data_IF_672338839331
#
_entry.id   IF_672338839331
#
_cell.length_a   1.000
_cell.length_b   1.000
_cell.length_c   1.000
_cell.angle_alpha   90.00
_cell.angle_beta   90.00
_cell.angle_gamma   90.00
#
_symmetry.space_group_name_H-M   'P 1'
#
loop_
_entity.id
_entity.type
_entity.pdbx_description
1 polymer ?
#
# COMPACT_ATOMS: atom_id res chain seq x y z
N UNK A 1 18.60 -3.37 -27.27
CA UNK A 1 17.77 -3.30 -25.91
C UNK A 1 17.31 -2.42 -24.98
N UNK A 2 16.62 -2.13 -26.30
CA UNK A 2 16.17 -0.29 -26.76
C UNK A 2 14.51 0.21 -26.74
N UNK A 3 13.71 -1.34 -26.77
CA UNK A 3 12.34 -1.12 -27.24
C UNK A 3 11.71 -1.06 -25.63
N UNK A 4 11.75 -1.85 -24.49
CA UNK A 4 11.21 -1.35 -23.51
C UNK A 4 10.76 -0.39 -22.28
N UNK A 5 12.64 0.19 -22.15
CA UNK A 5 12.60 1.51 -22.01
C UNK A 5 12.21 2.99 -22.23
N UNK A 6 12.19 2.42 -24.22
CA UNK A 6 11.50 3.59 -24.79
C UNK A 6 9.95 3.72 -24.80
N UNK A 7 9.44 2.55 -24.58
CA UNK A 7 8.30 2.80 -24.62
C UNK A 7 7.73 2.98 -23.37
N UNK A 8 8.42 2.93 -21.68
CA UNK A 8 7.76 3.77 -20.74
C UNK A 8 8.14 4.98 -21.06
N UNK A 9 9.39 5.34 -21.53
CA UNK A 9 9.84 6.89 -21.53
C UNK A 9 8.90 7.77 -22.48
N UNK A 10 7.39 6.95 -22.77
CA UNK A 10 6.95 7.62 -24.24
C UNK A 10 5.52 7.39 -22.64
N UNK A 11 5.47 7.19 -21.95
CA UNK A 11 4.28 7.28 -20.98
C UNK A 11 3.79 8.49 -20.26
N UNK A 12 2.86 9.49 -20.59
CA UNK A 12 2.69 10.53 -20.06
C UNK A 12 2.74 11.06 -18.75
N UNK A 13 3.30 11.88 -17.97
CA UNK A 13 3.40 11.96 -16.30
C UNK A 13 2.11 11.82 -16.08
N UNK A 14 0.88 12.55 -16.38
CA UNK A 14 -0.27 12.17 -16.07
C UNK A 14 -0.81 10.27 -15.61
N UNK A 15 -0.50 9.83 -16.54
CA UNK A 15 -0.75 8.58 -16.66
C UNK A 15 0.01 7.78 -15.73
N UNK A 16 0.88 7.97 -15.34
CA UNK A 16 1.79 7.32 -14.21
C UNK A 16 1.23 8.04 -12.84
N UNK A 17 1.02 9.22 -12.92
CA UNK A 17 0.23 9.58 -11.72
C UNK A 17 -1.33 8.74 -11.21
N UNK A 18 -1.77 8.62 -12.65
CA UNK A 18 -3.28 8.32 -12.49
C UNK A 18 -3.13 6.32 -11.75
N UNK A 19 -2.44 5.89 -12.45
CA UNK A 19 -1.46 4.63 -12.28
C UNK A 19 -1.08 4.32 -10.56
N UNK A 20 -0.52 5.52 -9.68
CA UNK A 20 -0.61 5.93 -8.71
C UNK A 20 -1.96 5.45 -7.89
N UNK A 21 -2.40 6.92 -8.61
CA UNK A 21 -3.72 6.84 -7.69
C UNK A 21 -4.33 5.22 -7.94
N UNK A 22 -4.45 4.83 -9.02
CA UNK A 22 -5.93 3.94 -8.98
C UNK A 22 -5.54 2.07 -8.34
N UNK A 23 -4.04 1.85 -8.59
CA UNK A 23 -3.85 0.76 -8.62
C UNK A 23 -3.84 0.39 -6.64
N UNK A 24 -3.82 1.43 -6.03
CA UNK A 24 -3.40 1.18 -4.22
C UNK A 24 -5.19 1.36 -4.26
N UNK A 25 -6.34 2.30 -4.94
CA UNK A 25 -7.48 2.53 -4.61
C UNK A 25 -7.70 1.08 -5.23
N UNK A 26 -7.61 0.83 -5.94
CA UNK A 26 -8.55 -0.63 -6.32
C UNK A 26 -8.05 -2.05 -5.41
N UNK A 27 -6.81 -1.73 -5.44
CA UNK A 27 -6.27 -2.73 -4.31
C UNK A 27 -7.14 -2.65 -2.67
N UNK A 28 -7.10 -1.33 -2.14
CA UNK A 28 -7.81 -1.14 -0.94
C UNK A 28 -9.19 -1.39 -1.00
N UNK A 29 -9.87 -1.06 -2.20
CA UNK A 29 -11.76 -1.20 -2.80
C UNK A 29 -12.16 -2.50 -3.04
N UNK A 30 -11.44 -3.46 -3.45
CA UNK A 30 -11.88 -5.08 -3.66
C UNK A 30 -11.52 -5.56 -2.39
N UNK A 31 -11.92 -6.04 -1.25
CA UNK A 31 -11.54 -7.40 -0.81
C UNK A 31 -11.03 -8.28 -0.94
N UNK A 32 -11.23 -8.57 -2.51
CA UNK A 32 -9.73 -9.70 -3.32
C UNK A 32 -8.33 -9.18 -3.43
N UNK A 33 -8.13 -7.81 -2.94
CA UNK A 33 -7.01 -6.80 -3.59
C UNK A 33 -5.70 -7.90 -3.01
N UNK A 34 -5.46 -9.21 -3.64
CA UNK A 34 -4.33 -10.06 -3.59
C UNK A 34 -3.57 -9.52 -4.90
N UNK A 35 -4.41 -9.49 -5.51
CA UNK A 35 -3.89 -9.43 -7.08
C UNK A 35 -3.40 -8.08 -7.66
N UNK A 36 -3.72 -6.86 -7.47
CA UNK A 36 -3.38 -5.40 -7.65
C UNK A 36 -2.13 -5.29 -6.62
N UNK A 37 -1.05 -5.17 -7.50
CA UNK A 37 0.32 -4.73 -6.69
C UNK A 37 0.25 -2.87 -6.88
N UNK A 38 -0.24 -2.54 -5.92
CA UNK A 38 -0.66 -1.21 -5.72
C UNK A 38 0.95 -0.24 -5.00
N UNK A 39 1.77 -1.49 -4.15
CA UNK A 39 3.17 -1.11 -3.90
C UNK A 39 4.03 -0.67 -5.02
N UNK A 40 3.94 -1.46 -5.74
CA UNK A 40 4.80 -1.69 -7.39
C UNK A 40 4.52 -0.16 -7.85
N UNK A 41 2.98 -0.08 -8.08
CA UNK A 41 2.95 1.37 -9.17
C UNK A 41 3.76 2.62 -8.17
N UNK A 42 3.46 2.81 -6.95
CA UNK A 42 4.24 3.65 -6.12
C UNK A 42 5.35 3.45 -5.92
N UNK A 43 6.13 2.74 -6.01
CA UNK A 43 7.72 2.52 -6.05
C UNK A 43 7.89 3.13 -7.56
N UNK A 44 7.80 2.46 -8.60
CA UNK A 44 7.92 3.03 -9.60
C UNK A 44 7.67 4.30 -9.66
N UNK A 45 6.54 4.89 -9.33
CA UNK A 45 6.23 6.48 -9.37
C UNK A 45 7.72 7.05 -8.70
N UNK A 46 8.19 6.79 -7.83
CA UNK A 46 9.29 6.99 -6.75
C UNK A 46 10.87 6.68 -7.53
N UNK A 47 10.69 5.84 -8.18
CA UNK A 47 12.01 5.57 -9.23
C UNK A 47 11.77 6.93 -10.35
N UNK A 48 10.53 6.90 -11.01
CA UNK A 48 10.17 8.20 -12.20
C UNK A 48 10.53 9.50 -11.42
N UNK A 49 10.45 10.17 -10.41
CA UNK A 49 10.41 11.09 -9.71
C UNK A 49 11.76 11.48 -9.47
N UNK A 50 12.51 10.26 -9.40
CA UNK A 50 13.86 10.37 -9.16
C UNK A 50 14.16 10.89 -10.63
N UNK A 51 14.17 10.43 -12.00
CA UNK A 51 14.32 10.92 -12.86
C UNK A 51 13.88 11.86 -13.58
N UNK A 52 13.27 12.90 -12.32
CA UNK A 52 12.34 14.31 -12.78
C UNK A 52 11.47 13.93 -13.50
N UNK A 53 10.68 12.93 -13.95
CA UNK A 53 9.33 13.00 -15.00
C UNK A 53 8.11 12.72 -13.99
N UNK A 54 8.35 13.32 -12.88
CA UNK A 54 7.12 13.63 -11.91
C UNK A 54 7.51 14.34 -10.55
N UNK A 55 6.95 15.23 -10.28
CA UNK A 55 7.35 15.71 -8.81
C UNK A 55 6.97 14.74 -7.65
N UNK A 56 8.10 14.11 -6.72
CA UNK A 56 7.69 13.04 -5.63
C UNK A 56 6.46 13.71 -4.72
N UNK A 57 6.35 14.90 -4.69
CA UNK A 57 5.30 15.40 -3.63
C UNK A 57 4.10 14.78 -4.49
N UNK A 58 4.11 15.08 -5.69
CA UNK A 58 2.66 14.56 -6.20
C UNK A 58 2.24 13.19 -6.28
N UNK A 59 3.62 12.50 -6.39
CA UNK A 59 3.41 11.00 -6.37
C UNK A 59 2.76 10.70 -4.94
N UNK A 60 3.63 11.19 -4.05
CA UNK A 60 3.05 10.97 -2.52
C UNK A 60 1.85 11.36 -2.53
N UNK A 61 1.72 12.27 -2.56
CA UNK A 61 0.04 12.91 -2.35
C UNK A 61 -0.80 12.33 -3.33
N UNK A 62 -0.69 11.56 -4.18
CA UNK A 62 -2.01 10.61 -4.77
C UNK A 62 -1.57 9.32 -4.37
N UNK A 63 -0.66 9.08 -4.31
CA UNK A 63 -0.68 7.56 -3.84
C UNK A 63 -1.49 7.59 -2.55
N UNK A 64 -1.08 8.77 -1.39
CA UNK A 64 -1.95 8.82 -0.12
C UNK A 64 -3.45 8.62 -0.68
N UNK A 65 -4.36 9.14 -1.34
CA UNK A 65 -5.75 9.86 -1.97
C UNK A 65 -5.88 8.41 -2.24
N UNK A 66 -4.81 7.89 -3.41
CA UNK A 66 -5.46 6.24 -3.85
C UNK A 66 -5.74 5.78 -3.12
N UNK A 67 -4.98 5.13 -1.54
CA UNK A 67 -4.97 4.47 -1.00
C UNK A 67 -6.17 5.08 0.37
N UNK A 68 -6.48 5.95 0.83
CA UNK A 68 -7.41 6.40 1.48
C UNK A 68 -8.60 6.56 1.04
N UNK A 69 -8.89 6.77 -0.42
CA UNK A 69 -10.10 6.55 -0.93
C UNK A 69 -10.35 4.80 -1.55
N UNK A 70 -9.65 4.19 -1.78
CA UNK A 70 -9.99 2.53 -1.40
C UNK A 70 -10.08 2.01 0.23
N UNK A 71 -9.40 2.48 1.07
CA UNK A 71 -9.84 2.23 2.10
C UNK A 71 -11.10 2.62 2.48
N UNK A 72 -11.67 3.56 2.24
CA UNK A 72 -13.26 4.38 2.33
C UNK A 72 -14.20 3.72 2.29
N UNK A 73 -13.59 3.06 0.65
CA UNK A 73 -14.44 2.09 -0.44
C UNK A 73 -14.57 1.10 1.20
N UNK A 74 -13.57 0.16 1.18
CA UNK A 74 -13.62 -1.01 1.86
C UNK A 74 -14.50 -0.60 3.33
N UNK A 75 -14.07 0.28 3.89
CA UNK A 75 -15.17 0.48 5.07
C UNK A 75 -16.80 0.35 4.75
N UNK A 76 -17.09 1.28 3.60
CA UNK A 76 -18.27 1.43 3.31
C UNK A 76 -18.52 0.30 3.16
N UNK A 77 -18.10 -1.01 2.35
CA UNK A 77 -18.45 -2.18 1.95
C UNK A 77 -18.75 -2.63 3.58
N UNK A 78 -17.91 -2.86 4.44
CA UNK A 78 -17.63 -3.26 5.79
C UNK A 78 -18.90 -3.24 6.18
N UNK A 79 -19.16 -1.76 6.46
CA UNK A 79 -20.19 -1.03 7.13
C UNK A 79 -21.70 -1.57 6.42
N UNK A 80 -22.07 -1.88 5.25
CA UNK A 80 -23.43 -2.42 4.72
C UNK A 80 -23.34 -3.61 4.43
N UNK A 81 -22.52 -4.20 4.36
CA UNK A 81 -22.25 -6.16 4.01
C UNK A 81 -21.68 -6.95 4.93
N UNK A 82 -21.30 -6.11 5.91
CA UNK A 82 -20.64 -6.60 7.23
C UNK A 82 -21.97 -7.67 8.63
N UNK A 83 -23.15 -6.38 8.57
CA UNK A 83 -24.22 -6.86 9.01
C UNK A 83 -24.89 -8.20 8.19
N UNK A 84 -24.80 -8.67 7.29
CA UNK A 84 -25.74 -10.01 6.13
C UNK A 84 -24.65 -10.96 6.18
N UNK A 85 -23.18 -10.34 6.23
CA UNK A 85 -22.15 -11.85 6.43
C UNK A 85 -22.37 -12.44 7.53
N UNK A 86 -22.29 -11.56 8.37
CA UNK A 86 -22.53 -11.93 10.14
C UNK A 86 -23.30 -12.95 10.22
N UNK A 87 -24.91 -12.50 10.29
CA UNK A 87 -26.22 -13.98 9.96
C UNK A 87 -25.88 -14.78 9.04
N UNK A 88 -25.14 -14.90 7.97
CA UNK A 88 -24.82 -15.53 6.99
C UNK A 88 -23.36 -16.93 7.34
N UNK A 89 -22.76 -16.37 8.11
CA UNK A 89 -21.34 -16.60 8.35
C UNK A 89 -21.23 -17.73 9.36
N UNK A 90 -20.12 -18.88 9.08
CA UNK A 90 -20.38 -19.98 10.00
C UNK A 90 -19.50 -19.41 11.56
N UNK A 91 -18.85 -20.11 12.75
CA UNK A 91 -18.91 -19.66 13.45
C UNK A 91 -17.39 -19.35 13.57
N UNK A 92 -16.76 -20.11 13.06
CA UNK A 92 -15.14 -19.21 12.57
C UNK A 92 -15.08 -18.24 12.35
N UNK A 93 -16.07 -17.62 11.72
CA UNK A 93 -15.89 -15.89 10.77
C UNK A 93 -16.26 -14.76 12.05
N UNK A 94 -17.95 -15.92 12.64
CA UNK A 94 -18.37 -14.75 13.76
C UNK A 94 -17.14 -14.73 14.91
N UNK A 95 -16.52 -16.02 15.73
CA UNK A 95 -15.49 -15.44 16.37
C UNK A 95 -14.25 -14.91 16.31
N UNK A 96 -13.59 -15.07 14.70
CA UNK A 96 -12.41 -13.76 14.51
C UNK A 96 -13.25 -12.29 14.06
N UNK A 97 -14.60 -12.27 13.99
CA UNK A 97 -14.89 -10.98 13.89
C UNK A 97 -15.07 -10.00 15.32
N UNK A 98 -15.38 -11.06 16.22
CA UNK A 98 -16.03 -10.30 17.70
C UNK A 98 -14.56 -9.97 18.24
N UNK A 99 -13.54 -11.18 18.07
CA UNK A 99 -12.33 -10.45 18.18
C UNK A 99 -11.60 -9.23 17.73
N UNK A 100 -12.08 -8.71 16.13
CA UNK A 100 -11.46 -7.84 15.75
C UNK A 100 -12.38 -6.43 16.23
N UNK A 101 -13.72 -6.88 16.90
CA UNK A 101 -14.62 -5.66 16.90
C UNK A 101 -14.20 -5.24 18.69
N UNK A 102 -13.67 -6.38 19.41
CA UNK A 102 -12.91 -6.49 20.61
C UNK A 102 -11.83 -5.51 20.38
N UNK A 103 -11.05 -5.64 19.69
CA UNK A 103 -9.71 -4.95 19.17
C UNK A 103 -9.97 -3.82 18.90
N UNK A 104 -11.05 -3.45 17.93
CA UNK A 104 -11.40 -2.00 17.69
C UNK A 104 -12.07 -1.09 19.01
N UNK A 105 -12.44 -1.94 19.51
CA UNK A 105 -13.08 -1.13 20.72
C UNK A 105 -11.77 -0.60 21.52
N UNK A 106 -11.10 -1.92 21.90
CA UNK A 106 -9.97 -1.70 22.94
C UNK A 106 -8.91 -0.90 22.39
N UNK A 107 -8.53 -0.71 21.29
CA UNK A 107 -7.39 0.20 20.36
C UNK A 107 -8.13 1.31 19.75
N UNK A 108 -9.26 1.33 19.49
CA UNK A 108 -9.65 2.40 18.40
C UNK A 108 -9.00 2.51 17.30
N UNK A 109 -8.49 4.10 17.36
CA UNK A 109 -8.13 3.85 16.04
C UNK A 109 -6.73 3.56 15.72
N UNK A 110 -6.07 3.67 16.59
CA UNK A 110 -4.80 2.98 16.61
C UNK A 110 -4.57 1.58 15.86
N UNK A 111 -5.55 0.80 15.96
CA UNK A 111 -5.41 -0.40 15.51
C UNK A 111 -5.62 -0.26 13.70
N UNK A 112 -6.19 0.89 13.41
CA UNK A 112 -6.21 1.09 11.84
C UNK A 112 -4.68 1.25 11.70
N UNK A 113 -3.77 2.17 12.10
CA UNK A 113 -2.60 2.15 11.84
C UNK A 113 -1.29 0.64 12.04
N UNK A 114 -2.05 -0.44 13.02
CA UNK A 114 -1.33 -1.27 13.69
C UNK A 114 -1.89 -2.53 12.24
N UNK A 115 -2.81 -2.91 12.38
CA UNK A 115 -3.54 -3.27 11.01
C UNK A 115 -2.90 -3.19 9.27
N UNK A 116 -2.46 -1.67 9.18
CA UNK A 116 -2.45 -1.57 7.91
C UNK A 116 -0.76 -1.85 8.05
N UNK A 117 0.05 -2.18 8.99
CA UNK A 117 1.72 -3.06 8.38
C UNK A 117 1.74 -4.48 8.34
N UNK A 118 0.63 -4.96 8.28
CA UNK A 118 0.31 -6.24 7.90
C UNK A 118 -0.11 -6.09 6.41
N UNK A 119 0.62 -6.20 5.59
CA UNK A 119 0.41 -6.35 4.11
C UNK A 119 -1.08 -7.16 4.05
N UNK A 120 -0.93 -8.63 4.10
CA UNK A 120 -2.44 -9.15 4.10
C UNK A 120 -3.44 -8.40 4.79
N UNK A 121 -3.57 -8.05 6.18
CA UNK A 121 -4.32 -7.25 6.62
C UNK A 121 -4.77 -5.93 6.17
N UNK A 122 -3.91 -4.88 5.04
CA UNK A 122 -4.20 -4.11 5.02
C UNK A 122 -5.87 -3.98 3.94
N UNK A 123 -5.57 -4.57 3.18
CA UNK A 123 -6.81 -4.70 2.07
C UNK A 123 -8.40 -5.36 3.23
N UNK A 124 -7.80 -5.97 4.32
CA UNK A 124 -9.35 -6.68 4.89
C UNK A 124 -9.31 -5.41 6.23
N UNK A 125 -8.64 -5.02 6.78
CA UNK A 125 -8.67 -3.84 7.75
C UNK A 125 -9.66 -2.86 7.58
N UNK A 126 -10.30 -1.91 6.37
CA UNK A 126 -10.91 -1.09 6.68
C UNK A 126 -12.65 -1.98 6.24
N UNK A 127 -12.96 -2.82 5.83
CA UNK A 127 -13.58 -3.32 5.74
C UNK A 127 -14.00 -4.23 7.19
N UNK A 128 -13.89 -4.74 7.88
CA UNK A 128 -13.41 -5.53 9.50
C UNK A 128 -13.31 -4.21 10.20
N UNK A 129 -13.25 -2.89 10.05
CA UNK A 129 -13.69 -1.94 10.86
C UNK A 129 -14.95 -1.15 10.50
N UNK A 130 -15.13 -1.37 9.49
CA UNK A 130 -16.64 -0.74 9.26
C UNK A 130 -17.61 -1.35 9.61
N UNK A 131 -17.44 -2.90 9.53
CA UNK A 131 -18.53 -3.99 9.84
C UNK A 131 -18.45 -3.80 11.45
N UNK A 132 -17.55 -3.58 12.62
CA UNK A 132 -17.12 -3.13 13.85
C UNK A 132 -18.10 -1.92 14.24
N UNK A 133 -18.95 -1.13 13.23
CA UNK A 133 -19.33 -0.09 13.84
C UNK A 133 -18.51 1.22 14.15
N UNK A 134 -17.17 1.04 14.00
CA UNK A 134 -16.23 2.87 14.55
C UNK A 134 -16.63 4.05 13.53
N UNK A 135 -17.12 4.41 13.91
CA UNK A 135 -17.77 6.02 13.25
C UNK A 135 -16.29 6.23 12.29
N UNK A 136 -16.70 6.56 10.93
CA UNK A 136 -16.32 7.01 10.18
C UNK A 136 -15.40 8.16 10.18
N UNK A 137 -15.67 9.21 11.16
CA UNK A 137 -14.23 10.24 11.04
C UNK A 137 -13.40 9.60 11.92
N UNK A 138 -13.62 8.70 12.63
CA UNK A 138 -12.30 8.08 13.44
C UNK A 138 -11.29 7.25 12.68
N UNK A 139 -12.17 6.75 11.41
CA UNK A 139 -11.36 5.98 10.88
C UNK A 139 -10.93 6.25 9.71
N UNK A 140 -11.01 7.36 9.28
CA UNK A 140 -11.03 8.34 8.11
C UNK A 140 -9.41 8.80 8.99
N UNK A 141 -9.38 9.72 9.80
CA UNK A 141 -8.44 10.31 10.86
C UNK A 141 -7.14 9.51 10.90
N UNK A 142 -7.51 8.69 11.22
CA UNK A 142 -6.18 7.54 11.08
C UNK A 142 -5.80 6.60 9.93
N UNK A 143 -6.39 6.70 8.85
CA UNK A 143 -6.35 6.00 7.41
C UNK A 143 -5.66 6.75 7.18
N UNK A 144 -5.90 8.28 6.68
CA UNK A 144 -5.24 9.61 6.33
C UNK A 144 -3.46 9.12 6.87
N UNK A 145 -3.59 9.34 8.30
CA UNK A 145 -2.15 9.68 8.85
C UNK A 145 -1.18 8.06 8.57
N UNK A 146 -2.20 6.83 8.51
CA UNK A 146 -1.06 5.34 7.75
C UNK A 146 -1.35 5.66 6.29
N UNK A 147 -2.31 6.00 5.76
CA UNK A 147 -1.88 6.44 4.16
C UNK A 147 -0.60 7.13 3.93
N UNK A 148 -0.58 8.42 4.40
CA UNK A 148 0.65 9.82 3.93
C UNK A 148 1.53 8.54 4.25
N UNK A 149 1.44 8.19 5.72
CA UNK A 149 2.97 7.80 6.44
C UNK A 149 3.64 6.48 5.32
N UNK A 150 2.90 5.57 5.14
CA UNK A 150 2.95 4.86 3.78
C UNK A 150 3.11 4.91 2.53
N UNK A 151 2.42 6.32 1.82
CA UNK A 151 3.05 6.83 0.48
C UNK A 151 4.57 7.14 0.42
N UNK A 152 4.76 8.29 1.36
CA UNK A 152 5.66 8.92 1.96
C UNK A 152 6.70 7.87 1.84
N UNK A 153 6.87 6.47 2.90
CA UNK A 153 7.96 5.74 2.98
C UNK A 153 7.92 5.25 1.48
N UNK A 154 6.80 4.67 0.83
CA UNK A 154 7.19 3.81 -0.50
C UNK A 154 7.93 4.38 -1.46
N UNK A 155 7.10 5.70 -1.89
CA UNK A 155 7.05 7.05 -2.39
C UNK A 155 9.13 7.43 -2.42
N UNK A 156 9.31 7.63 -1.32
CA UNK A 156 10.85 7.71 -1.00
C UNK A 156 11.80 6.61 -0.95
N UNK A 157 11.31 5.38 -0.60
CA UNK A 157 11.77 4.37 -1.07
C UNK A 157 12.35 3.90 -2.44
N UNK A 158 11.21 4.09 -3.19
CA UNK A 158 11.50 4.26 -5.05
C UNK A 158 12.26 4.71 -5.49
N UNK A 159 12.48 6.53 -4.81
CA UNK A 159 13.18 7.60 -5.07
C UNK A 159 14.39 7.39 -4.76
N UNK A 160 15.08 6.91 -3.45
CA UNK A 160 16.15 6.33 -3.04
C UNK A 160 16.92 5.04 -4.10
N UNK A 161 15.81 4.33 -4.22
CA UNK A 161 16.16 3.48 -5.31
C UNK A 161 16.74 3.60 -6.30
N UNK A 162 15.88 4.53 -7.44
CA UNK A 162 16.42 5.47 -8.81
C UNK A 162 17.40 5.93 -8.36
N UNK A 163 17.96 6.36 -7.10
CA UNK A 163 19.59 7.33 -7.31
C UNK A 163 20.46 6.04 -7.25
N UNK A 164 20.32 5.32 -6.41
CA UNK A 164 21.03 4.08 -5.93
C UNK A 164 21.10 2.99 -7.42
N UNK A 165 20.27 3.23 -8.31
CA UNK A 165 20.36 2.61 -9.86
C UNK A 165 20.84 3.50 -10.53
N UNK A 166 20.58 4.71 -10.60
CA UNK A 166 21.80 5.54 -11.52
C UNK A 166 23.11 5.73 -11.08
N UNK A 167 23.61 5.52 -9.48
CA UNK A 167 24.82 5.07 -8.79
C UNK A 167 25.38 3.38 -9.89
N UNK A 168 24.47 2.60 -9.29
CA UNK A 168 25.40 1.61 -9.83
C UNK A 168 25.47 1.62 -11.25
N UNK A 169 25.14 2.08 -12.02
CA UNK A 169 25.20 2.23 -13.26
C UNK A 169 26.12 2.75 -13.78
N UNK A 170 26.80 3.76 -13.06
CA UNK A 170 27.74 4.81 -13.65
C UNK A 170 28.55 3.94 -12.71
N UNK A 171 29.04 2.89 -12.27
CA UNK A 171 30.14 2.14 -11.31
C UNK A 171 30.71 0.91 -11.60
N UNK A 172 29.50 0.25 -11.88
CA UNK A 172 29.66 -1.87 -12.09
C UNK A 172 28.79 -1.92 -12.65
N UNK A 173 28.13 -1.20 -14.00
CA UNK A 173 27.47 -1.97 -14.76
C UNK A 173 26.28 -2.72 -14.38
N UNK A 174 25.53 -4.06 -15.14
CA UNK A 174 24.42 -4.99 -14.79
C UNK A 174 24.54 -5.70 -13.14
N UNK A 175 26.11 -5.94 -13.30
CA UNK A 175 26.30 -6.78 -11.95
C UNK A 175 25.55 -6.18 -10.51
N UNK A 176 25.68 -4.57 -10.70
CA UNK A 176 25.45 -3.69 -9.25
C UNK A 176 23.84 -3.67 -8.96
N UNK A 177 22.86 -4.11 -10.15
CA UNK A 177 21.96 -4.46 -10.09
C UNK A 177 21.33 -5.53 -9.74
N UNK A 178 21.69 -6.78 -9.52
CA UNK A 178 21.66 -7.93 -8.97
C UNK A 178 22.15 -7.85 -7.78
N UNK A 179 23.19 -7.31 -7.46
CA UNK A 179 23.88 -7.47 -5.84
C UNK A 179 22.93 -6.35 -5.44
N UNK A 180 22.25 -5.30 -5.32
CA UNK A 180 21.41 -4.50 -4.66
C UNK A 180 20.33 -5.11 -4.52
N UNK A 181 19.44 -5.75 -5.41
CA UNK A 181 18.53 -6.60 -5.57
C UNK A 181 18.67 -7.70 -4.74
N UNK A 182 19.59 -8.27 -4.27
CA UNK A 182 19.74 -9.93 -3.93
C UNK A 182 19.80 -9.14 -2.38
N UNK A 183 21.07 -7.81 -2.15
CA UNK A 183 20.99 -7.38 -0.61
C UNK A 183 19.66 -6.52 -0.04
N UNK A 184 18.83 -6.30 -0.73
CA UNK A 184 17.19 -5.74 -0.18
C UNK A 184 16.46 -7.30 0.34
N UNK A 185 16.31 -8.40 -0.73
CA UNK A 185 15.96 -9.56 0.13
C UNK A 185 16.69 -9.94 0.82
N UNK A 186 18.08 -10.19 0.70
CA UNK A 186 19.10 -10.47 1.79
C UNK A 186 18.27 -9.72 3.05
N UNK A 187 18.49 -8.00 3.34
CA UNK A 187 17.79 -7.67 4.66
C UNK A 187 16.47 -8.21 5.06
N UNK A 188 15.60 -8.37 3.50
CA UNK A 188 14.12 -8.74 4.13
C UNK A 188 14.08 -9.88 5.09
N UNK A 189 14.90 -10.83 4.61
CA UNK A 189 15.10 -12.04 5.16
C UNK A 189 15.58 -12.17 6.40
N UNK A 190 16.58 -11.62 6.58
CA UNK A 190 17.46 -11.14 8.19
C UNK A 190 16.32 -10.54 8.81
N UNK A 191 15.48 -9.16 8.42
CA UNK A 191 15.43 -8.96 9.46
C UNK A 191 13.58 -9.65 9.81
N UNK A 192 13.48 -10.53 8.98
CA UNK A 192 12.29 -11.90 9.48
C UNK A 192 13.14 -12.91 10.18
N UNK A 193 14.28 -13.14 10.09
CA UNK A 193 14.71 -14.45 10.97
C UNK A 193 15.33 -13.47 12.17
N UNK A 194 15.25 -12.22 12.52
CA UNK A 194 15.78 -11.72 13.82
C UNK A 194 14.73 -11.46 14.69
N UNK A 195 13.44 -11.49 14.57
CA UNK A 195 12.15 -11.73 14.79
C UNK A 195 11.29 -12.50 15.45
N UNK A 196 12.11 -13.96 14.94
CA UNK A 196 11.61 -15.10 15.31
C UNK A 196 12.70 -15.73 16.71
#
# INVERSE_FOLDING_TARGET
>A
MSSLLGELARVPPWVLLLLVFALPALEASTLLGVAIPGEIAVLLGGVFAHEGRVPLLAVMAVAALGAVVGDSIGYAVGTRLGPRLFSRGSDATRKRLDRAQAFVQRYGGPAVLLGRSVALLRALVPSVVGASGLPYRRFVAYNVAGGTLWAVTVAGVGFLAGAAYARAERYLGWSGVLIAMVLVIVALIIRRRHRR
#
